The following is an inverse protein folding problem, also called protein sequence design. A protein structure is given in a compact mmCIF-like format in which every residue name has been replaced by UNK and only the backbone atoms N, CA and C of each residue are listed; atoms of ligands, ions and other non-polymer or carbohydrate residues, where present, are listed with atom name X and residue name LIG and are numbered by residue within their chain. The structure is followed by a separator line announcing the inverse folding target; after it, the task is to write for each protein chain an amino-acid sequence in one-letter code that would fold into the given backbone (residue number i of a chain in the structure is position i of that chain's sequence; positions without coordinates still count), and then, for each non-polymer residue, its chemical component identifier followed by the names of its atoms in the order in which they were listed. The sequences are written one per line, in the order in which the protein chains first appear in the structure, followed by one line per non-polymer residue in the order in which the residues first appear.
data_IF_548604542375
#
_entry.id   IF_548604542375
#
_cell.length_a   1.000
_cell.length_b   1.000
_cell.length_c   1.000
_cell.angle_alpha   90.00
_cell.angle_beta   90.00
_cell.angle_gamma   90.00
#
_symmetry.space_group_name_H-M   'P 1'
#
loop_
_entity.id
_entity.type
_entity.pdbx_description
1 polymer ?
#
# COMPACT_ATOMS: atom_id res chain seq x y z
N UNK A 1 2.40 -22.55 9.64
CA UNK A 1 2.80 -21.64 9.16
C UNK A 1 1.27 -20.82 9.24
N UNK A 2 0.53 -19.69 9.43
CA UNK A 2 -0.18 -19.25 9.12
C UNK A 2 -1.36 -19.30 7.89
N UNK A 3 -2.31 -19.99 7.85
CA UNK A 3 -2.92 -20.65 6.87
C UNK A 3 -3.11 -19.41 5.92
N UNK A 4 -3.18 -18.28 6.12
CA UNK A 4 -3.57 -17.33 4.66
C UNK A 4 -2.17 -17.24 4.47
N UNK A 5 -0.75 -17.59 5.05
CA UNK A 5 0.45 -17.89 4.25
C UNK A 5 0.48 -18.82 3.77
N UNK A 6 -0.10 -19.90 3.88
CA UNK A 6 -0.16 -21.14 2.82
C UNK A 6 -1.11 -21.41 1.65
N UNK A 7 -1.95 -20.31 1.97
CA UNK A 7 -3.14 -20.06 0.89
C UNK A 7 -2.57 -19.49 -0.27
N UNK A 8 -1.58 -18.45 0.10
CA UNK A 8 -0.94 -17.46 -0.88
C UNK A 8 0.33 -18.00 -1.49
N UNK A 9 0.90 -18.85 -0.75
CA UNK A 9 1.72 -19.74 -1.32
C UNK A 9 1.28 -20.91 -2.41
N UNK A 10 0.30 -21.73 -1.82
CA UNK A 10 -0.50 -22.17 -3.15
C UNK A 10 -1.18 -21.59 -4.35
N UNK A 11 -1.40 -20.47 -4.02
CA UNK A 11 -1.67 -19.49 -5.08
C UNK A 11 -0.25 -19.37 -6.10
N UNK A 12 0.62 -18.38 -5.48
CA UNK A 12 1.51 -18.43 -6.22
C UNK A 12 2.52 -19.78 -6.82
N UNK A 13 2.26 -20.63 -6.38
CA UNK A 13 2.47 -22.10 -6.40
C UNK A 13 1.81 -22.34 -8.36
N UNK A 14 0.31 -22.63 -7.86
CA UNK A 14 -0.04 -22.50 -9.21
C UNK A 14 -0.03 -21.97 -10.34
N UNK A 15 0.47 -20.84 -10.38
CA UNK A 15 0.79 -19.46 -11.32
C UNK A 15 1.65 -20.13 -11.77
N UNK A 16 2.89 -20.12 -10.92
CA UNK A 16 4.20 -21.13 -11.64
C UNK A 16 4.09 -22.30 -12.39
N UNK A 17 3.61 -23.02 -11.60
CA UNK A 17 3.51 -24.24 -12.34
C UNK A 17 2.67 -24.44 -13.64
N UNK A 18 1.49 -22.80 -13.99
CA UNK A 18 1.11 -22.70 -15.34
C UNK A 18 2.37 -22.54 -16.17
N UNK A 19 2.98 -21.28 -15.59
CA UNK A 19 4.21 -21.09 -16.80
C UNK A 19 5.83 -22.05 -17.33
N UNK A 20 5.82 -22.77 -15.77
CA UNK A 20 6.62 -24.02 -15.63
C UNK A 20 7.85 -23.05 -15.11
N UNK A 21 7.19 -22.36 -14.04
CA UNK A 21 8.46 -21.27 -13.23
C UNK A 21 8.43 -21.95 -12.18
N UNK A 22 9.87 -22.96 -12.13
CA UNK A 22 10.28 -24.05 -10.89
C UNK A 22 11.44 -22.90 -10.52
N UNK A 23 12.06 -21.79 -11.07
CA UNK A 23 13.09 -21.35 -10.40
C UNK A 23 12.28 -20.56 -9.56
N UNK A 24 11.25 -19.59 -9.55
CA UNK A 24 11.11 -18.57 -8.61
C UNK A 24 9.76 -18.45 -7.61
N UNK A 25 9.34 -20.23 -8.07
CA UNK A 25 9.11 -20.73 -6.79
C UNK A 25 9.52 -21.68 -5.81
N UNK A 26 10.91 -21.84 -6.54
CA UNK A 26 11.94 -22.33 -4.97
C UNK A 26 12.70 -21.19 -4.56
N UNK A 27 13.14 -19.50 -5.38
CA UNK A 27 12.92 -18.41 -4.79
C UNK A 27 12.29 -18.23 -3.61
N UNK A 28 10.91 -18.35 -4.01
CA UNK A 28 9.97 -18.00 -2.64
C UNK A 28 10.31 -18.99 -1.11
N UNK A 29 10.24 -20.12 -1.56
CA UNK A 29 10.70 -21.03 -0.91
C UNK A 29 11.84 -20.89 -0.27
N UNK A 30 12.94 -20.69 -1.22
CA UNK A 30 14.48 -20.39 -0.18
C UNK A 30 14.56 -19.42 0.78
N UNK A 31 13.94 -17.77 0.29
CA UNK A 31 14.55 -16.66 0.46
C UNK A 31 12.99 -15.92 1.51
N UNK A 32 12.02 -16.52 1.17
CA UNK A 32 10.59 -16.04 2.31
C UNK A 32 10.12 -17.09 3.17
N UNK A 33 10.02 -18.20 2.97
CA UNK A 33 9.83 -19.10 3.81
C UNK A 33 10.69 -19.94 4.60
N UNK A 34 11.76 -20.21 4.14
CA UNK A 34 12.83 -20.75 4.94
C UNK A 34 13.41 -20.04 5.91
N UNK A 35 13.87 -18.96 4.93
CA UNK A 35 14.88 -17.87 5.75
C UNK A 35 13.44 -16.79 6.64
N UNK A 36 12.48 -16.96 6.88
CA UNK A 36 11.45 -16.34 7.46
C UNK A 36 11.73 -14.40 7.97
N UNK A 37 11.45 -14.42 6.12
CA UNK A 37 11.23 -13.17 6.01
C UNK A 37 12.53 -12.09 5.80
N UNK A 38 13.39 -12.09 4.75
CA UNK A 38 14.04 -10.99 4.33
C UNK A 38 13.24 -9.81 4.83
N UNK A 39 13.80 -9.13 5.50
CA UNK A 39 13.62 -7.83 5.59
C UNK A 39 13.81 -6.36 4.18
N UNK A 40 12.52 -5.68 4.27
CA UNK A 40 13.39 -5.18 3.27
C UNK A 40 12.76 -5.37 1.39
N UNK A 41 11.36 -5.81 0.96
CA UNK A 41 11.51 -6.23 -0.62
C UNK A 41 10.88 -5.08 -0.98
N UNK A 42 11.46 -4.05 -1.45
CA UNK A 42 11.22 -3.17 -2.88
C UNK A 42 10.81 -4.10 -3.96
N UNK A 43 9.82 -4.50 -4.13
CA UNK A 43 9.24 -5.45 -5.05
C UNK A 43 8.69 -4.25 -5.72
N UNK A 44 9.35 -4.09 -7.72
CA UNK A 44 9.22 -3.46 -8.43
C UNK A 44 8.86 -4.06 -9.81
N UNK A 45 8.16 -3.32 -10.64
CA UNK A 45 8.08 -4.16 -12.05
C UNK A 45 9.22 -3.48 -13.01
N UNK A 46 9.55 -4.22 -13.63
CA UNK A 46 10.82 -4.11 -14.63
C UNK A 46 10.61 -5.16 -15.68
N UNK A 47 10.89 -4.54 -16.89
CA UNK A 47 10.88 -4.85 -18.51
C UNK A 47 11.42 -6.22 -17.92
N UNK A 48 10.87 -7.41 -18.49
CA UNK A 48 12.22 -8.97 -18.86
C UNK A 48 12.42 -8.19 -20.33
N UNK A 49 13.78 -9.11 -20.61
CA UNK A 49 14.58 -8.45 -21.60
C UNK A 49 14.15 -9.30 -23.04
N UNK A 50 13.89 -10.35 -22.01
CA UNK A 50 13.66 -11.73 -22.98
C UNK A 50 12.21 -11.85 -23.35
N UNK A 51 11.07 -11.32 -23.06
CA UNK A 51 9.92 -11.75 -22.83
C UNK A 51 8.54 -10.59 -23.16
N UNK A 52 9.76 -8.97 -23.08
CA UNK A 52 9.33 -7.99 -23.46
C UNK A 52 7.69 -7.69 -22.50
N UNK A 53 7.52 -8.34 -21.78
CA UNK A 53 6.40 -7.89 -20.30
C UNK A 53 7.12 -7.57 -18.89
N UNK A 54 6.04 -6.81 -18.32
CA UNK A 54 6.95 -6.38 -16.95
C UNK A 54 6.81 -7.35 -15.80
N UNK A 55 7.89 -7.85 -14.68
CA UNK A 55 7.99 -8.84 -14.02
C UNK A 55 7.97 -8.03 -13.03
N UNK A 56 7.56 -8.65 -11.33
CA UNK A 56 7.91 -8.05 -10.32
C UNK A 56 9.66 -8.39 -9.75
N UNK A 57 10.13 -8.16 -9.68
CA UNK A 57 11.64 -7.55 -9.44
C UNK A 57 12.02 -7.08 -8.21
N UNK A 58 13.02 -7.53 -7.14
CA UNK A 58 13.20 -7.20 -5.87
C UNK A 58 14.72 -7.19 -5.86
N UNK A 59 15.48 -5.65 -5.17
CA UNK A 59 16.86 -5.63 -5.35
C UNK A 59 17.13 -6.22 -3.83
N UNK A 60 17.84 -7.68 -3.22
CA UNK A 60 18.12 -8.32 -2.18
C UNK A 60 19.84 -8.53 -2.56
N UNK A 61 20.12 -7.53 -1.48
CA UNK A 61 22.22 -7.88 -1.00
C UNK A 61 22.72 -7.14 -2.42
N UNK A 62 22.54 -6.16 -2.91
CA UNK A 62 22.61 -5.96 -4.48
C UNK A 62 22.64 -6.70 -5.76
N UNK A 63 21.48 -7.74 -5.55
CA UNK A 63 21.49 -8.78 -6.42
C UNK A 63 19.69 -8.34 -7.02
N UNK A 64 20.00 -8.42 -8.05
CA UNK A 64 18.10 -8.30 -8.92
C UNK A 64 17.65 -9.61 -8.94
N UNK A 65 16.62 -9.60 -8.21
CA UNK A 65 15.83 -11.22 -7.97
C UNK A 65 14.46 -10.82 -9.40
N UNK A 66 14.19 -11.70 -10.07
CA UNK A 66 12.83 -11.48 -10.64
C UNK A 66 12.03 -12.80 -9.98
N UNK A 67 10.80 -12.68 -9.73
CA UNK A 67 9.84 -13.50 -9.44
C UNK A 67 9.16 -13.74 -9.72
N UNK A 68 9.21 -13.86 -11.59
CA UNK A 68 8.10 -14.53 -12.67
C UNK A 68 9.29 -14.84 -13.41
N UNK A 69 9.89 -15.99 -14.39
CA UNK A 69 10.34 -16.53 -15.26
C UNK A 69 9.56 -17.21 -16.26
N UNK A 70 8.79 -16.83 -16.36
CA UNK A 70 7.65 -18.15 -17.50
C UNK A 70 8.56 -18.67 -18.57
N UNK A 71 7.88 -20.10 -18.96
CA UNK A 71 9.23 -20.62 -19.90
C UNK A 71 8.22 -20.27 -21.06
N UNK A 72 9.03 -20.06 -22.29
CA UNK A 72 8.70 -19.44 -23.42
C UNK A 72 7.58 -20.20 -24.32
N UNK A 73 8.24 -22.34 -23.43
CA UNK A 73 7.01 -22.87 -24.30
C UNK A 73 5.73 -23.39 -23.61
N UNK A 74 5.74 -22.47 -22.31
CA UNK A 74 4.31 -22.49 -21.10
C UNK A 74 3.53 -21.59 -21.94
N UNK A 75 4.35 -20.12 -21.85
CA UNK A 75 3.90 -19.24 -22.79
C UNK A 75 3.00 -19.00 -24.23
N UNK A 76 3.77 -20.40 -24.69
CA UNK A 76 3.07 -20.44 -25.81
C UNK A 76 1.16 -21.01 -26.13
N UNK A 77 0.61 -19.76 -26.51
CA UNK A 77 -0.86 -20.42 -26.89
C UNK A 77 -1.27 -19.29 -26.01
N UNK A 78 -0.53 -18.51 -24.29
CA UNK A 78 -1.38 -17.85 -23.56
C UNK A 78 -1.10 -16.39 -23.74
N UNK A 79 -2.36 -15.90 -24.29
CA UNK A 79 -2.42 -14.29 -25.05
C UNK A 79 -1.26 -13.54 -23.80
N UNK A 80 -0.68 -12.18 -24.27
CA UNK A 80 -0.15 -11.77 -23.21
C UNK A 80 -0.63 -11.01 -22.33
N UNK A 81 -1.57 -10.16 -22.49
CA UNK A 81 -2.38 -9.38 -21.40
C UNK A 81 -2.71 -10.62 -20.08
N UNK A 82 -2.62 -11.78 -20.41
CA UNK A 82 -3.17 -12.67 -19.31
C UNK A 82 -1.83 -13.01 -18.52
N UNK A 83 -0.79 -12.91 -19.04
CA UNK A 83 0.43 -13.10 -18.57
C UNK A 83 0.75 -12.25 -17.88
N UNK A 84 0.50 -10.67 -18.22
CA UNK A 84 0.81 -9.20 -17.68
C UNK A 84 0.16 -9.09 -16.55
N UNK A 85 -1.23 -9.90 -16.79
CA UNK A 85 -2.20 -9.93 -15.07
C UNK A 85 -1.73 -10.82 -14.22
N UNK A 86 -1.44 -11.99 -14.69
CA UNK A 86 -0.77 -12.77 -13.58
C UNK A 86 0.59 -12.79 -13.47
N UNK A 87 1.27 -11.63 -13.73
CA UNK A 87 2.43 -10.90 -13.55
C UNK A 87 2.34 -10.04 -12.13
N UNK A 88 1.20 -9.20 -12.34
CA UNK A 88 0.66 -8.30 -11.28
C UNK A 88 0.21 -9.50 -10.36
N UNK A 89 -0.36 -10.39 -10.37
CA UNK A 89 -0.99 -11.13 -9.33
C UNK A 89 0.17 -11.34 -8.64
N UNK A 90 1.25 -12.09 -9.15
CA UNK A 90 2.13 -12.61 -8.61
C UNK A 90 2.79 -11.36 -7.67
N UNK A 91 2.77 -10.15 -8.17
CA UNK A 91 3.30 -9.08 -7.16
C UNK A 91 2.49 -8.73 -6.15
N UNK A 92 1.31 -8.80 -6.24
CA UNK A 92 -0.01 -8.82 -5.01
C UNK A 92 0.53 -9.97 -3.81
N UNK A 93 0.69 -10.87 -4.34
CA UNK A 93 0.86 -11.99 -3.82
C UNK A 93 1.84 -11.98 -3.17
N UNK A 94 2.92 -12.04 -3.63
CA UNK A 94 4.47 -11.81 -2.82
C UNK A 94 4.68 -10.04 -1.46
N UNK A 95 3.56 -9.22 -2.54
CA UNK A 95 2.97 -8.16 -1.29
C UNK A 95 2.57 -8.48 0.20
N UNK A 96 1.40 -9.39 -0.19
CA UNK A 96 0.62 -10.19 0.92
C UNK A 96 1.94 -11.02 1.46
N UNK A 97 2.33 -11.70 1.36
CA UNK A 97 2.97 -12.21 1.46
C UNK A 97 4.37 -11.66 2.92
N UNK A 98 5.16 -10.88 2.23
CA UNK A 98 6.21 -9.89 2.85
C UNK A 98 5.04 -9.27 4.09
N UNK A 99 3.84 -8.80 4.18
CA UNK A 99 3.07 -8.03 5.15
C UNK A 99 2.81 -9.25 6.43
N UNK A 100 2.03 -10.33 5.86
CA UNK A 100 2.05 -11.34 6.59
C UNK A 100 2.76 -11.76 7.33
N UNK A 101 4.46 -11.28 6.76
CA UNK A 101 5.59 -12.90 7.35
C UNK A 101 6.24 -11.52 7.95
N UNK A 102 6.14 -9.83 7.82
CA UNK A 102 5.99 -9.09 9.19
C UNK A 102 5.48 -8.95 9.88
N UNK A 103 4.20 -9.51 9.99
CA UNK A 103 2.72 -9.39 10.96
C UNK A 103 3.03 -11.03 12.06
N UNK A 104 3.98 -11.62 11.26
CA UNK A 104 4.49 -12.90 12.22
C UNK A 104 5.46 -12.64 13.32
N UNK A 105 6.36 -11.50 12.54
CA UNK A 105 7.96 -11.17 13.19
C UNK A 105 7.69 -9.64 13.78
N UNK A 106 7.00 -9.47 13.91
CA UNK A 106 6.93 -7.84 14.79
C UNK A 106 5.31 -7.97 14.82
N UNK A 107 4.89 -7.72 16.17
CA UNK A 107 3.14 -6.86 16.16
C UNK A 107 2.89 -6.19 14.89
N UNK A 108 2.11 -6.83 13.94
CA UNK A 108 1.41 -5.43 13.09
C UNK A 108 0.22 -5.43 13.78
N UNK A 109 0.46 -4.46 14.21
CA UNK A 109 -0.86 -3.36 14.18
C UNK A 109 -1.72 -3.61 13.54
N UNK A 110 -2.91 -4.06 13.94
CA UNK A 110 -3.85 -3.46 13.17
C UNK A 110 -3.88 -2.24 13.16
N UNK A 111 -4.23 -1.35 12.05
CA UNK A 111 -4.56 0.09 12.38
C UNK A 111 -6.08 0.30 12.99
N UNK A 112 -5.84 0.32 14.33
CA UNK A 112 -6.86 0.61 15.01
C UNK A 112 -7.36 1.93 16.08
N UNK A 113 -7.94 2.66 15.07
CA UNK A 113 -7.95 4.37 15.83
C UNK A 113 -8.21 4.50 17.04
N UNK A 114 -7.52 5.65 17.55
CA UNK A 114 -7.28 5.66 18.99
C UNK A 114 -8.12 6.84 19.60
N UNK A 115 -9.12 7.02 18.83
CA UNK A 115 -9.80 8.74 18.79
C UNK A 115 -11.33 7.85 18.38
N UNK A 116 -11.80 7.24 18.88
CA UNK A 116 -13.50 6.80 19.20
C UNK A 116 -14.34 7.96 18.92
N UNK A 117 -14.30 8.85 19.83
CA UNK A 117 -15.30 10.05 19.12
C UNK A 117 -14.42 11.67 18.87
N UNK A 118 -14.48 11.24 17.30
CA UNK A 118 -13.56 12.51 16.86
C UNK A 118 -14.31 13.69 17.12
N UNK A 119 -15.47 13.77 16.78
CA UNK A 119 -16.45 15.02 16.99
C UNK A 119 -16.37 15.80 18.33
N UNK A 120 -16.03 15.13 19.22
CA UNK A 120 -16.08 15.81 20.67
C UNK A 120 -14.49 15.82 20.98
N UNK A 121 -13.48 15.64 20.12
CA UNK A 121 -12.28 15.78 20.89
C UNK A 121 -11.99 17.15 20.27
N UNK A 122 -11.25 18.31 20.83
CA UNK A 122 -10.85 19.32 21.12
C UNK A 122 -9.26 19.44 20.72
N UNK A 123 -8.74 18.53 21.48
CA UNK A 123 -7.25 18.48 21.36
C UNK A 123 -6.09 18.33 20.12
N UNK A 124 -5.88 19.30 19.31
CA UNK A 124 -4.85 19.29 18.59
C UNK A 124 -3.66 18.64 18.60
N UNK A 125 -2.99 18.07 19.91
CA UNK A 125 -2.06 17.44 19.83
C UNK A 125 -2.16 15.68 19.57
N UNK A 126 -3.53 15.85 20.22
CA UNK A 126 -3.96 14.18 20.40
C UNK A 126 -4.33 13.72 18.89
N UNK A 127 -5.02 14.29 17.83
CA UNK A 127 -5.55 14.99 16.45
C UNK A 127 -3.68 14.65 15.88
N UNK A 128 -2.99 15.42 16.15
CA UNK A 128 -1.49 15.53 15.16
C UNK A 128 -0.57 13.97 15.73
N UNK A 129 -0.86 13.41 16.84
CA UNK A 129 0.16 12.45 17.33
C UNK A 129 -0.77 11.14 16.41
N UNK A 130 -2.49 10.90 16.11
CA UNK A 130 -2.85 9.95 15.96
C UNK A 130 -2.80 10.14 14.56
N UNK A 131 -2.68 11.31 13.29
CA UNK A 131 -2.07 11.25 12.23
C UNK A 131 -1.04 11.23 12.03
N UNK A 132 -0.14 11.39 12.76
CA UNK A 132 1.21 11.13 12.56
C UNK A 132 1.52 9.36 12.56
N UNK A 133 0.67 8.68 13.58
CA UNK A 133 1.05 7.77 13.33
C UNK A 133 0.31 6.74 12.22
N UNK A 134 -0.72 7.21 12.19
CA UNK A 134 -1.34 6.65 10.72
C UNK A 134 -0.66 6.94 9.40
N UNK A 135 0.13 7.97 8.94
CA UNK A 135 0.95 7.84 8.65
C UNK A 135 2.48 7.09 8.48
N UNK A 136 2.53 6.79 9.54
CA UNK A 136 4.28 6.02 9.66
C UNK A 136 3.44 4.81 9.38
N UNK A 137 2.08 4.26 9.67
CA UNK A 137 1.39 3.22 9.41
C UNK A 137 1.56 2.79 8.15
N UNK A 138 1.27 3.71 7.48
CA UNK A 138 0.61 3.81 5.62
C UNK A 138 2.53 3.91 5.01
N UNK A 139 3.24 3.93 5.91
CA UNK A 139 5.22 4.79 5.73
C UNK A 139 4.78 5.59 4.18
N UNK A 140 4.05 6.72 4.40
CA UNK A 140 3.67 7.78 4.11
C UNK A 140 4.73 9.14 4.65
N UNK A 141 6.00 8.94 3.83
CA UNK A 141 6.72 10.48 4.50
C UNK A 141 6.44 11.71 3.95
N UNK A 142 5.85 11.98 3.15
CA UNK A 142 5.27 13.11 2.56
C UNK A 142 4.05 14.26 2.83
N UNK A 143 2.91 13.17 2.70
CA UNK A 143 1.70 13.96 2.84
C UNK A 143 1.61 14.36 4.33
N UNK A 144 2.42 14.09 5.39
CA UNK A 144 2.13 14.43 7.21
C UNK A 144 2.44 15.97 6.92
N UNK A 145 4.15 15.57 6.83
CA UNK A 145 4.67 17.22 6.87
C UNK A 145 3.85 18.08 5.59
N UNK A 146 3.20 18.23 4.85
CA UNK A 146 2.08 18.70 3.91
C UNK A 146 1.19 19.20 4.96
N UNK A 147 0.34 18.05 5.51
CA UNK A 147 -0.96 18.75 6.44
C UNK A 147 -0.20 19.57 7.22
N UNK A 148 0.83 19.11 8.04
CA UNK A 148 0.98 19.89 9.01
C UNK A 148 1.48 21.06 8.19
N UNK A 149 1.98 21.57 6.92
CA UNK A 149 2.06 22.79 6.93
C UNK A 149 1.16 23.33 5.97
N UNK A 150 -0.18 23.07 5.55
CA UNK A 150 -1.65 23.43 4.97
C UNK A 150 -2.39 23.82 6.51
N UNK A 151 -2.11 22.88 7.64
CA UNK A 151 -3.26 23.42 8.44
C UNK A 151 -2.57 23.85 9.57
N UNK A 152 -1.56 23.58 10.37
CA UNK A 152 -1.01 24.22 11.66
C UNK A 152 -0.68 26.00 11.39
N UNK A 153 -0.18 25.64 9.83
CA UNK A 153 0.77 27.24 9.54
C UNK A 153 0.43 28.22 8.94
N UNK A 154 -1.09 27.99 7.86
CA UNK A 154 -1.88 28.66 7.57
C UNK A 154 -3.40 28.12 7.14
N UNK A 155 -4.28 28.08 8.43
CA UNK A 155 -5.31 27.19 8.19
C UNK A 155 -6.28 27.98 7.32
N UNK A 156 -6.05 29.25 7.02
CA UNK A 156 -7.51 29.99 6.14
C UNK A 156 -6.85 29.75 4.59
N UNK A 157 -6.23 29.62 4.43
CA UNK A 157 -4.88 29.73 3.04
C UNK A 157 -5.28 28.91 2.37
N UNK A 158 -5.32 26.92 2.51
CA UNK A 158 -4.62 26.30 2.05
C UNK A 158 -5.85 25.03 2.12
N UNK A 159 -6.61 24.37 3.16
CA UNK A 159 -7.20 23.21 2.65
C UNK A 159 -8.79 23.25 3.53
N UNK A 160 -10.05 23.84 3.07
CA UNK A 160 -11.11 24.05 3.76
C UNK A 160 -11.79 22.95 3.62
N UNK A 161 -11.77 21.84 3.50
CA UNK A 161 -12.76 20.46 3.69
C UNK A 161 -11.60 19.22 3.22
N UNK A 162 -12.15 17.94 3.93
CA UNK A 162 -11.64 16.87 3.39
C UNK A 162 -12.51 16.27 2.78
N UNK A 163 -12.63 15.55 1.96
CA UNK A 163 -13.88 14.66 1.49
C UNK A 163 -12.90 13.10 0.93
N UNK A 164 -13.96 11.84 1.24
CA UNK A 164 -13.01 10.67 0.95
C UNK A 164 -13.31 10.22 -0.83
N UNK A 165 -12.79 10.40 -1.84
CA UNK A 165 -13.08 10.50 -2.79
C UNK A 165 -11.86 8.47 -3.85
N UNK A 166 -12.90 7.96 -4.43
CA UNK A 166 -12.20 7.55 -5.28
C UNK A 166 -11.80 7.79 -6.32
N UNK A 167 -10.05 7.64 -6.11
CA UNK A 167 -9.40 8.23 -7.24
C UNK A 167 -8.86 7.42 -8.21
N UNK A 168 -7.67 7.37 -9.19
CA UNK A 168 -6.58 6.72 -9.46
C UNK A 168 -5.56 6.75 -9.04
N UNK A 169 -4.83 6.02 -8.15
CA UNK A 169 -3.13 5.71 -7.63
C UNK A 169 -2.73 4.57 -7.84
N UNK A 170 -1.59 4.62 -8.95
CA UNK A 170 -0.54 3.87 -9.90
C UNK A 170 -1.57 2.94 -10.59
N UNK A 171 -2.47 3.64 -11.29
CA UNK A 171 -3.46 3.03 -12.19
C UNK A 171 -4.30 2.21 -11.55
N UNK A 172 -4.81 2.11 -10.23
CA UNK A 172 -5.51 1.21 -9.41
C UNK A 172 -6.89 2.16 -8.28
N UNK A 173 -7.69 1.72 -8.64
CA UNK A 173 -9.00 2.57 -8.32
C UNK A 173 -9.20 2.60 -6.51
N UNK A 174 -8.89 3.73 -6.40
CA UNK A 174 -8.61 3.80 -4.68
C UNK A 174 -9.71 4.53 -3.79
N UNK A 175 -9.95 4.35 -2.60
CA UNK A 175 -10.54 5.37 -1.71
C UNK A 175 -9.74 6.73 -1.23
N UNK A 176 -9.64 7.81 -1.12
CA UNK A 176 -8.40 8.52 -0.31
C UNK A 176 -9.10 9.57 -0.04
N UNK A 177 -8.02 10.49 1.22
CA UNK A 177 -8.86 11.22 1.37
C UNK A 177 -8.22 12.69 1.05
N UNK A 178 -9.09 13.12 0.54
CA UNK A 178 -8.95 14.73 -0.78
C UNK A 178 -9.19 15.53 0.18
N UNK A 179 -8.13 16.52 -0.14
CA UNK A 179 -8.38 18.02 0.59
C UNK A 179 -8.77 18.66 -0.49
N UNK A 180 -9.74 19.72 -0.13
CA UNK A 180 -10.29 20.73 -1.01
C UNK A 180 -9.86 22.09 -0.83
N UNK A 181 -9.33 23.15 -1.50
CA UNK A 181 -8.25 24.06 -1.49
C UNK A 181 -9.71 25.42 -1.42
N UNK A 182 -8.64 26.69 -1.31
CA UNK A 182 -9.80 27.93 -1.48
C UNK A 182 -9.61 28.34 -2.76
N UNK A 183 -8.63 28.08 -3.52
CA UNK A 183 -8.61 28.02 -5.31
C UNK A 183 -9.30 27.26 -5.51
N UNK A 184 -10.09 26.27 -5.37
CA UNK A 184 -10.90 25.56 -5.90
C UNK A 184 -9.71 24.18 -6.15
N UNK A 185 -8.76 24.45 -5.88
CA UNK A 185 -7.71 22.99 -6.15
C UNK A 185 -8.00 21.77 -5.15
N UNK A 186 -7.28 20.63 -5.89
CA UNK A 186 -7.16 19.46 -5.07
C UNK A 186 -6.15 18.65 -5.02
N UNK A 187 -5.94 17.71 -3.54
CA UNK A 187 -4.98 17.20 -3.68
C UNK A 187 -4.77 16.01 -3.02
N UNK A 188 -4.65 14.67 -3.28
CA UNK A 188 -4.60 13.69 -2.26
C UNK A 188 -3.75 13.74 -0.39
N UNK A 189 -4.39 13.50 0.10
CA UNK A 189 -3.38 13.46 1.74
C UNK A 189 -3.23 12.38 2.36
N UNK A 190 -2.85 11.43 1.02
CA UNK A 190 -2.32 10.10 1.62
C UNK A 190 -2.38 8.69 0.27
N UNK A 191 -0.52 9.20 0.19
CA UNK A 191 -0.02 8.70 -0.68
C UNK A 191 0.63 6.98 -0.13
N UNK A 192 -0.30 6.20 0.20
CA UNK A 192 0.05 4.63 0.75
C UNK A 192 0.96 4.07 -0.28
N UNK A 193 2.18 3.16 0.43
CA UNK A 193 2.79 2.52 -0.26
C UNK A 193 2.21 1.37 -1.18
N UNK A 194 2.72 0.89 -2.41
CA UNK A 194 2.13 0.21 -3.33
C UNK A 194 1.65 -1.28 -2.48
N UNK A 195 3.11 -2.21 -1.82
CA UNK A 195 3.12 -2.68 -0.93
C UNK A 195 1.60 -3.05 -0.38
N UNK A 196 1.41 -1.60 0.60
CA UNK A 196 -0.17 -2.10 1.69
C UNK A 196 -0.94 -1.39 0.62
N UNK A 197 -1.16 -1.20 -0.18
CA UNK A 197 -2.74 -0.71 -1.21
C UNK A 197 -3.15 -2.16 -1.44
N UNK A 198 -2.02 -2.74 -2.21
CA UNK A 198 -2.43 -4.40 -2.88
C UNK A 198 -2.91 -5.40 -1.73
N UNK A 199 -3.04 -5.60 -0.52
CA UNK A 199 -3.01 -6.13 0.74
C UNK A 199 -4.41 -5.86 1.32
N UNK A 200 -4.72 -4.39 1.41
CA UNK A 200 -5.98 -4.15 1.89
C UNK A 200 -6.97 -4.82 1.62
N UNK A 201 -8.10 -4.43 1.44
CA UNK A 201 -9.68 -4.24 0.97
C UNK A 201 -10.01 -3.36 0.70
N UNK A 202 -10.47 -2.72 -0.04
CA UNK A 202 -11.24 -1.36 -0.94
C UNK A 202 -11.68 -0.98 0.22
N UNK A 203 -12.63 -1.64 1.45
CA UNK A 203 -13.74 -1.35 2.38
C UNK A 203 -12.50 -1.09 3.27
N UNK A 204 -11.38 -1.84 3.91
CA UNK A 204 -10.24 -1.31 4.80
C UNK A 204 -9.81 -0.06 4.63
N UNK A 205 -9.34 0.80 3.48
CA UNK A 205 -9.18 1.26 3.20
C UNK A 205 -10.12 2.87 2.94
N UNK A 206 -10.86 2.53 2.33
CA UNK A 206 -12.13 3.30 2.48
C UNK A 206 -12.21 3.89 3.75
N UNK A 207 -12.43 3.09 4.95
CA UNK A 207 -12.72 3.08 6.24
C UNK A 207 -11.63 4.06 6.84
N UNK A 208 -10.62 3.90 6.63
CA UNK A 208 -8.94 4.27 6.73
C UNK A 208 -9.21 5.77 6.60
N UNK A 209 -9.49 5.92 5.69
CA UNK A 209 -9.50 7.15 4.77
C UNK A 209 -10.51 8.22 5.24
N UNK A 210 -11.63 7.46 5.32
CA UNK A 210 -12.74 8.26 6.36
C UNK A 210 -12.46 8.83 7.34
N UNK A 211 -11.10 7.84 8.41
CA UNK A 211 -11.08 8.32 9.57
C UNK A 211 -9.95 9.37 9.25
N UNK A 212 -9.21 9.63 8.74
CA UNK A 212 -8.05 10.20 8.45
C UNK A 212 -8.61 11.76 8.20
N UNK A 213 -10.02 11.84 7.12
CA UNK A 213 -10.61 12.81 6.70
C UNK A 213 -11.38 13.56 7.76
N UNK A 214 -12.28 12.41 8.66
CA UNK A 214 -12.42 13.25 10.23
C UNK A 214 -11.54 13.64 11.32
N UNK A 215 -10.46 13.37 10.99
CA UNK A 215 -9.42 13.69 12.02
C UNK A 215 -9.10 15.31 11.30
N UNK A 216 -8.63 15.22 9.68
CA UNK A 216 -8.33 16.56 9.55
C UNK A 216 -9.30 17.81 9.47
N UNK A 217 -10.45 17.17 8.92
CA UNK A 217 -11.90 18.06 8.95
C UNK A 217 -12.07 19.11 10.59
N UNK A 218 -11.61 18.13 11.73
CA UNK A 218 -11.76 18.15 13.15
C UNK A 218 -10.84 19.33 13.64
N UNK A 219 -9.34 18.78 13.14
CA UNK A 219 -8.13 19.96 13.22
C UNK A 219 -8.55 21.38 12.38
N UNK A 220 -8.88 21.24 11.21
CA UNK A 220 -9.87 22.80 10.13
C UNK A 220 -10.52 23.26 11.05
N UNK A 221 -11.76 22.41 11.85
CA UNK A 221 -12.67 23.36 12.61
C UNK A 221 -12.04 23.90 13.89
N UNK A 222 -11.18 23.19 14.59
CA UNK A 222 -10.50 23.80 16.01
C UNK A 222 -9.63 25.23 15.38
N UNK A 223 -8.66 24.64 14.56
CA UNK A 223 -7.83 25.84 14.01
C UNK A 223 -9.06 27.27 13.50
N UNK A 224 -10.11 26.71 13.05
CA UNK A 224 -11.00 28.18 12.68
C UNK A 224 -12.05 28.60 13.45
N UNK A 225 -12.54 27.82 14.47
CA UNK A 225 -12.94 28.39 15.69
C UNK A 225 -12.60 29.07 16.26
N UNK A 226 -10.84 29.30 16.06
CA UNK A 226 -10.05 29.36 17.82
C UNK A 226 -9.91 31.28 17.70
N UNK A 227 -10.45 31.98 16.87
CA UNK A 227 -10.76 32.97 16.26
C UNK A 227 -12.13 33.71 16.92
#
# INVERSE_FOLDING_TARGET
MDDKMDSIISKLKNIFLMYGDTTSFNIINTWIINEKVINVWDIQFQNDENLNIKVPVAVIDSKKISFFKPAKMAMSGVPLPIIEEDSKKIMQLLNQLHYLSEKNGKQVRKFEPRIDDIDSTNSINLILDELKRIYEYYNDKLDFPRIMGYIVNSPELYITHVNVEKTKLFDISIYLPIGKFVDNDSEELLTPDNSLIAIKSEGEIKNDSKYIADLINQLINIMTKSE
#
